data_IF_066159628688
#
_entry.id   IF_066159628688
#
_cell.length_a   1.000
_cell.length_b   1.000
_cell.length_c   1.000
_cell.angle_alpha   90.00
_cell.angle_beta   90.00
_cell.angle_gamma   90.00
#
_symmetry.space_group_name_H-M   'P 1'
#
loop_
_entity.id
_entity.type
_entity.pdbx_description
1 polymer ?
#
# COMPACT_ATOMS: atom_id res chain seq x y z
N UNK A 1 -17.96 1.62 -19.01
CA UNK A 1 -16.66 2.47 -18.38
C UNK A 1 -17.19 3.88 -18.50
N UNK A 2 -18.16 4.27 -17.38
CA UNK A 2 -18.39 5.94 -17.53
C UNK A 2 -17.83 6.48 -16.72
N UNK A 3 -17.54 7.96 -17.46
CA UNK A 3 -16.17 8.23 -16.62
C UNK A 3 -14.87 8.37 -16.23
N UNK A 4 -14.37 6.76 -16.87
CA UNK A 4 -13.23 6.38 -16.39
C UNK A 4 -11.85 7.70 -16.97
N UNK A 5 -12.44 8.12 -18.24
CA UNK A 5 -11.02 9.26 -18.60
C UNK A 5 -11.42 10.15 -17.54
N UNK A 6 -12.75 10.70 -16.93
CA UNK A 6 -12.55 12.13 -15.97
C UNK A 6 -11.83 11.62 -15.04
N UNK A 7 -12.14 10.21 -14.38
CA UNK A 7 -11.78 9.50 -13.22
C UNK A 7 -9.89 9.89 -12.82
N UNK A 8 -9.66 9.23 -14.17
CA UNK A 8 -8.18 9.58 -14.61
C UNK A 8 -7.82 10.66 -14.19
N UNK A 9 -7.99 11.49 -15.45
CA UNK A 9 -7.67 13.08 -15.60
C UNK A 9 -7.89 13.99 -13.99
N UNK A 10 -8.97 13.82 -13.33
CA UNK A 10 -8.52 14.15 -12.11
C UNK A 10 -7.76 13.59 -10.95
N UNK A 11 -7.11 12.07 -10.97
CA UNK A 11 -7.02 11.80 -9.73
C UNK A 11 -5.29 12.26 -10.32
N UNK A 12 -4.90 11.58 -11.87
CA UNK A 12 -3.62 12.31 -12.32
C UNK A 12 -3.31 13.65 -11.67
N UNK A 13 -4.08 14.13 -12.29
CA UNK A 13 -3.87 15.63 -13.23
C UNK A 13 -3.68 16.05 -11.27
N UNK A 14 -4.27 16.20 -10.12
CA UNK A 14 -3.94 16.68 -9.02
C UNK A 14 -3.00 16.35 -8.60
N UNK A 15 -2.29 15.06 -8.65
CA UNK A 15 -0.78 14.50 -8.12
C UNK A 15 0.13 15.05 -9.13
N UNK A 16 -0.54 15.27 -10.13
CA UNK A 16 0.88 15.79 -11.06
C UNK A 16 1.33 17.65 -10.71
N UNK A 17 0.07 18.29 -10.34
CA UNK A 17 0.04 19.26 -9.88
C UNK A 17 0.56 19.81 -8.60
N UNK A 18 0.25 18.42 -7.63
CA UNK A 18 1.02 18.51 -6.24
C UNK A 18 2.47 18.59 -6.35
N UNK A 19 2.99 17.37 -7.15
CA UNK A 19 4.22 17.11 -7.39
C UNK A 19 5.03 18.45 -8.02
N UNK A 20 4.49 18.77 -9.25
CA UNK A 20 4.59 20.47 -9.46
C UNK A 20 5.39 21.53 -9.35
N UNK A 21 3.61 21.36 -8.06
CA UNK A 21 4.02 22.50 -6.91
C UNK A 21 5.65 22.60 -5.88
N UNK A 22 5.76 20.89 -5.34
CA UNK A 22 6.95 20.68 -4.51
C UNK A 22 8.33 20.63 -4.96
N UNK A 23 8.21 20.63 -6.86
CA UNK A 23 9.28 20.48 -7.61
C UNK A 23 9.69 22.05 -7.41
N UNK A 24 8.66 23.26 -7.83
CA UNK A 24 9.23 24.62 -8.15
C UNK A 24 8.93 25.37 -6.98
N UNK A 25 9.05 24.45 -5.92
CA UNK A 25 8.92 25.14 -4.47
C UNK A 25 10.23 24.87 -4.44
N UNK A 26 11.05 23.83 -4.66
CA UNK A 26 12.15 23.22 -3.82
C UNK A 26 12.18 22.38 -2.60
N UNK A 27 10.45 22.21 -2.46
CA UNK A 27 10.14 21.08 -1.06
C UNK A 27 10.30 20.13 -0.72
N UNK A 28 11.08 19.69 0.01
CA UNK A 28 11.95 17.99 0.00
C UNK A 28 10.56 17.43 0.78
N UNK A 29 10.26 16.18 0.26
CA UNK A 29 9.34 15.12 1.06
C UNK A 29 9.34 14.99 2.27
N UNK A 30 10.85 15.06 2.71
CA UNK A 30 10.63 14.50 4.51
C UNK A 30 10.51 15.88 5.10
N UNK A 31 9.99 17.14 4.23
CA UNK A 31 9.97 18.64 5.43
C UNK A 31 8.49 18.30 5.94
N UNK A 32 8.33 18.72 7.13
CA UNK A 32 6.81 18.70 7.17
C UNK A 32 5.63 19.32 6.30
N UNK A 33 6.16 20.19 5.16
CA UNK A 33 5.18 20.99 3.97
C UNK A 33 4.82 19.48 3.26
N UNK A 34 6.23 18.87 2.95
CA UNK A 34 6.21 18.34 2.10
C UNK A 34 5.51 16.74 2.52
N UNK A 35 5.51 16.16 4.05
CA UNK A 35 5.10 14.99 4.25
C UNK A 35 3.23 15.49 3.87
N UNK A 36 3.22 16.62 4.48
CA UNK A 36 1.47 16.87 4.44
C UNK A 36 1.10 16.93 3.02
N UNK A 37 1.63 17.67 1.79
CA UNK A 37 1.34 17.39 0.80
C UNK A 37 1.16 15.84 0.00
N UNK A 38 2.47 14.96 0.46
CA UNK A 38 2.50 13.93 0.01
C UNK A 38 1.46 13.03 0.46
N UNK A 39 0.96 13.19 2.15
CA UNK A 39 -0.37 12.67 2.76
C UNK A 39 -1.94 13.15 2.11
N UNK A 40 -1.39 14.09 1.77
CA UNK A 40 -3.00 14.73 1.25
C UNK A 40 -3.37 14.46 -0.33
N UNK A 41 -2.39 14.24 -0.89
CA UNK A 41 -2.18 13.38 -2.21
C UNK A 41 -3.38 11.88 -2.01
N UNK A 42 -3.51 10.89 -1.13
CA UNK A 42 -3.86 9.87 -0.96
C UNK A 42 -5.24 10.41 -0.97
N UNK A 43 -6.22 11.64 -0.59
CA UNK A 43 -7.66 12.13 -0.91
C UNK A 43 -7.87 11.96 -2.14
N UNK A 44 -6.95 12.05 -3.26
CA UNK A 44 -7.10 12.91 -4.62
C UNK A 44 -8.16 11.72 -5.58
N UNK A 45 -7.68 10.26 -5.24
CA UNK A 45 -8.84 9.10 -5.92
C UNK A 45 -10.04 9.40 -4.94
N UNK A 46 -10.19 10.19 -3.96
CA UNK A 46 -11.42 10.19 -3.40
C UNK A 46 -11.79 11.37 -4.20
N UNK A 47 -11.44 12.23 -4.04
CA UNK A 47 -12.15 13.54 -4.89
C UNK A 47 -12.08 13.52 -6.50
N UNK A 48 -11.76 12.08 -7.08
CA UNK A 48 -11.89 12.10 -8.68
C UNK A 48 -13.51 11.32 -8.37
N UNK A 49 -13.36 10.60 -7.18
CA UNK A 49 -14.53 9.50 -7.13
C UNK A 49 -15.94 10.61 -7.06
N UNK A 50 -15.82 11.19 -6.04
CA UNK A 50 -16.96 12.22 -5.83
C UNK A 50 -17.21 12.83 -6.68
N UNK A 51 -16.40 13.60 -7.76
CA UNK A 51 -16.50 14.56 -9.25
C UNK A 51 -17.67 13.54 -9.50
N UNK A 52 -17.02 12.70 -10.10
CA UNK A 52 -17.97 11.68 -11.32
C UNK A 52 -18.85 11.30 -10.78
N UNK A 53 -19.44 10.76 -9.32
CA UNK A 53 -20.73 11.00 -8.83
C UNK A 53 -21.72 11.46 -8.82
N UNK A 54 -21.40 13.07 -8.78
CA UNK A 54 -21.63 14.64 -9.20
C UNK A 54 -22.07 14.02 -10.70
N UNK A 55 -21.51 14.51 -11.31
CA UNK A 55 -21.55 14.59 -12.57
C UNK A 55 -22.45 13.77 -13.35
N UNK A 56 -22.33 12.07 -12.51
CA UNK A 56 -23.41 11.32 -13.07
C UNK A 56 -24.50 11.77 -11.98
N UNK A 57 -24.64 12.73 -11.88
CA UNK A 57 -25.70 12.28 -10.49
C UNK A 57 -25.80 11.44 -9.76
N UNK A 58 -25.52 10.58 -9.24
CA UNK A 58 -25.33 9.49 -8.35
C UNK A 58 -24.95 10.09 -6.56
N UNK A 59 -25.75 9.20 -5.94
CA UNK A 59 -25.59 9.97 -4.40
C UNK A 59 -24.06 9.47 -4.14
N UNK A 60 -23.33 10.41 -3.12
CA UNK A 60 -21.84 10.61 -3.05
C UNK A 60 -21.61 9.02 -2.20
N UNK A 61 -20.83 8.75 -2.17
CA UNK A 61 -19.96 7.68 -1.29
C UNK A 61 -21.36 5.68 -1.96
N UNK A 62 -22.14 6.36 -2.72
CA UNK A 62 -22.73 4.62 -3.23
C UNK A 62 -22.08 4.68 -4.01
N UNK A 63 -22.43 2.61 -4.18
CA UNK A 63 -21.56 1.85 -4.92
C UNK A 63 -20.16 1.71 -4.21
N UNK A 64 -19.68 2.77 -3.53
CA UNK A 64 -17.60 2.01 -3.74
C UNK A 64 -17.08 1.29 -2.45
N UNK A 65 -18.45 0.19 -1.93
CA UNK A 65 -18.31 -0.69 -1.62
C UNK A 65 -18.16 -0.79 0.02
N UNK A 66 -18.77 0.38 0.71
CA UNK A 66 -18.25 1.15 2.22
C UNK A 66 -19.82 0.25 2.79
N UNK A 67 -19.35 -1.40 3.48
CA UNK A 67 -20.17 -1.94 3.99
C UNK A 67 -19.33 -2.34 5.93
N UNK A 68 -20.11 -2.26 6.92
CA UNK A 68 -19.84 -2.35 8.17
C UNK A 68 -20.28 -3.97 8.39
N UNK A 69 -20.37 -5.13 7.40
CA UNK A 69 -20.34 -6.02 8.08
C UNK A 69 -19.04 -6.76 8.12
N UNK A 70 -18.62 -7.36 9.13
CA UNK A 70 -17.68 -7.53 9.64
C UNK A 70 -17.67 -9.37 9.46
N UNK A 71 -16.48 -9.88 8.73
CA UNK A 71 -16.17 -10.97 8.83
C UNK A 71 -14.88 -11.45 8.71
N UNK A 72 -14.50 -12.77 9.01
CA UNK A 72 -13.42 -13.51 9.16
C UNK A 72 -12.46 -12.01 8.38
N UNK A 73 -12.40 -12.12 7.16
CA UNK A 73 -11.37 -11.73 6.10
C UNK A 73 -11.10 -9.68 6.48
N UNK A 74 -11.96 -9.13 7.80
CA UNK A 74 -11.32 -8.24 8.22
C UNK A 74 -10.10 -8.55 8.84
N UNK A 75 -10.12 -9.66 9.89
CA UNK A 75 -8.80 -10.06 10.31
C UNK A 75 -7.81 -10.85 9.37
N UNK A 76 -8.26 -11.05 8.38
CA UNK A 76 -7.31 -12.10 7.51
C UNK A 76 -6.79 -10.34 6.92
N UNK A 77 -6.89 -9.72 6.18
CA UNK A 77 -6.76 -8.36 5.64
C UNK A 77 -5.68 -7.46 6.45
N UNK A 78 -6.33 -7.63 7.95
CA UNK A 78 -5.43 -6.63 8.90
C UNK A 78 -3.98 -7.49 9.24
N UNK A 79 -3.87 -8.55 9.28
CA UNK A 79 -3.20 -9.39 9.94
C UNK A 79 -2.08 -9.80 8.97
N UNK A 80 -2.76 -9.91 7.16
CA UNK A 80 -1.71 -10.55 6.43
C UNK A 80 -0.72 -8.84 5.98
N UNK A 81 -1.12 -7.99 6.36
CA UNK A 81 0.33 -6.91 5.98
C UNK A 81 1.19 -7.19 6.69
N UNK A 82 1.53 -7.61 8.41
CA UNK A 82 2.43 -7.97 8.78
C UNK A 82 3.60 -9.03 8.26
N UNK A 83 2.39 -10.26 8.06
CA UNK A 83 2.83 -11.23 7.19
C UNK A 83 3.77 -10.82 6.17
N UNK A 84 3.51 -10.07 4.99
CA UNK A 84 4.08 -9.84 3.93
C UNK A 84 5.62 -9.04 4.78
N UNK A 85 5.18 -7.90 5.59
CA UNK A 85 6.33 -7.41 6.06
C UNK A 85 7.35 -8.58 6.50
N UNK A 86 6.95 -8.76 7.92
CA UNK A 86 8.38 -10.29 7.69
C UNK A 86 8.72 -10.77 6.70
N UNK A 87 8.16 -11.47 5.68
CA UNK A 87 8.69 -12.09 4.60
C UNK A 87 9.80 -11.09 3.76
N UNK A 88 9.21 -10.00 3.64
CA UNK A 88 10.04 -8.93 3.17
C UNK A 88 11.39 -8.49 3.93
N UNK A 89 11.49 -8.76 5.15
CA UNK A 89 12.24 -8.83 6.00
C UNK A 89 13.58 -9.73 5.87
N UNK A 90 12.80 -11.48 5.52
CA UNK A 90 13.76 -12.25 5.18
C UNK A 90 14.50 -12.78 3.81
N UNK A 91 13.52 -11.73 3.11
CA UNK A 91 14.01 -11.72 1.41
C UNK A 91 15.51 -10.73 1.70
N UNK A 92 15.28 -9.18 2.27
CA UNK A 92 15.81 -8.31 2.68
C UNK A 92 17.14 -8.71 2.78
N UNK A 93 16.82 -9.60 4.10
CA UNK A 93 18.05 -10.16 4.76
C UNK A 93 18.74 -11.35 3.40
N UNK A 94 18.10 -11.82 2.44
CA UNK A 94 18.68 -13.16 1.83
C UNK A 94 19.78 -12.01 1.04
N UNK A 95 18.85 -10.70 -0.01
CA UNK A 95 19.80 -10.41 -1.31
C UNK A 95 20.50 -9.19 -0.62
N UNK A 96 20.57 -8.96 1.01
CA UNK A 96 21.54 -7.69 1.13
C UNK A 96 22.64 -8.34 1.84
N UNK A 97 22.40 -9.23 2.39
CA UNK A 97 23.99 -10.51 2.50
C UNK A 97 24.31 -9.36 3.78
N UNK A 98 25.83 -9.16 3.59
CA UNK A 98 26.80 -8.52 4.75
C UNK A 98 26.12 -6.73 4.75
N UNK A 99 25.31 -6.35 4.49
CA UNK A 99 24.65 -4.70 4.37
C UNK A 99 23.76 -4.98 5.41
N UNK A 100 23.28 -6.54 5.65
CA UNK A 100 22.08 -6.44 6.69
C UNK A 100 22.63 -6.91 8.15
N UNK A 101 22.23 -6.00 9.31
CA UNK A 101 22.56 -5.92 10.38
C UNK A 101 21.53 -5.85 11.09
N UNK A 102 21.56 -6.96 12.60
CA UNK A 102 20.88 -6.79 13.98
C UNK A 102 21.29 -5.51 14.42
N UNK A 103 22.92 -5.29 14.56
CA UNK A 103 22.63 -3.79 15.10
C UNK A 103 23.04 -2.49 14.13
N UNK A 104 22.09 -2.78 13.05
CA UNK A 104 22.57 -1.23 12.24
C UNK A 104 22.29 0.35 13.04
N UNK A 105 22.83 1.03 12.51
CA UNK A 105 22.66 2.40 13.48
C UNK A 105 21.31 2.85 13.54
N UNK A 106 20.21 2.71 12.17
CA UNK A 106 18.84 2.91 12.55
C UNK A 106 17.74 2.21 13.49
N UNK A 107 18.69 0.77 14.01
CA UNK A 107 18.48 -0.41 14.76
C UNK A 107 18.93 0.23 16.03
N UNK A 108 19.93 0.78 16.56
CA UNK A 108 20.37 1.14 17.61
C UNK A 108 19.90 2.35 17.99
N UNK A 109 19.75 3.18 17.21
CA UNK A 109 19.28 4.77 17.38
C UNK A 109 17.70 4.19 17.83
N UNK A 110 16.97 3.52 17.26
CA UNK A 110 15.39 3.07 17.73
C UNK A 110 15.52 2.27 18.98
N UNK A 111 16.51 1.58 19.50
CA UNK A 111 16.66 1.09 20.63
C UNK A 111 17.00 1.89 21.98
N UNK A 112 17.84 3.02 21.51
CA UNK A 112 18.96 3.34 22.29
C UNK A 112 17.37 4.93 22.77
N UNK A 113 16.73 5.22 22.23
CA UNK A 113 15.35 6.42 22.11
C UNK A 113 14.04 5.23 22.85
N UNK A 114 14.02 4.25 22.44
CA UNK A 114 12.68 3.74 23.52
C UNK A 114 12.96 3.06 24.98
N UNK A 115 14.77 2.61 24.60
CA UNK A 115 15.06 2.67 26.33
C UNK A 115 14.87 3.54 27.02
N UNK A 116 15.71 4.71 26.53
CA UNK A 116 15.11 6.27 27.15
C UNK A 116 14.23 6.16 28.11
N UNK A 117 13.06 6.19 27.04
CA UNK A 117 11.69 6.88 26.71
C UNK A 117 11.04 5.92 28.22
N UNK A 118 11.10 4.40 28.03
CA UNK A 118 11.02 3.44 28.72
C UNK A 118 11.05 2.80 29.88
N UNK A 119 12.55 3.97 30.29
CA UNK A 119 13.21 3.40 31.12
C UNK A 119 13.56 1.95 31.69
N UNK A 120 13.98 1.43 30.48
CA UNK A 120 14.06 0.13 30.37
C UNK A 120 14.88 -0.59 29.24
N UNK A 121 15.83 -1.80 29.34
CA UNK A 121 16.37 -2.18 28.69
C UNK A 121 15.47 -3.43 27.62
N UNK A 122 15.30 -2.85 26.34
CA UNK A 122 14.55 -3.58 25.96
C UNK A 122 15.31 -4.45 24.70
N UNK A 123 14.98 -5.51 24.20
CA UNK A 123 15.41 -6.30 23.71
C UNK A 123 15.09 -6.11 22.15
N UNK A 124 16.11 -6.72 21.36
CA UNK A 124 15.70 -6.40 19.87
C UNK A 124 14.17 -6.91 19.14
N UNK A 125 14.16 -8.00 19.88
CA UNK A 125 12.47 -8.57 19.66
C UNK A 125 11.56 -8.02 20.10
N UNK A 126 11.69 -7.35 21.17
CA UNK A 126 11.03 -6.23 22.15
C UNK A 126 10.36 -5.11 21.36
N UNK A 127 11.63 -4.79 20.87
CA UNK A 127 11.10 -3.30 19.40
C UNK A 127 10.84 -4.08 18.19
N UNK A 128 11.03 -5.08 17.95
CA UNK A 128 9.82 -5.60 16.46
C UNK A 128 8.75 -5.54 17.22
N UNK A 129 8.53 -6.10 18.38
CA UNK A 129 7.27 -6.67 18.79
C UNK A 129 6.29 -5.30 18.93
N UNK A 130 7.15 -3.99 19.47
CA UNK A 130 6.33 -2.83 19.77
C UNK A 130 6.13 -2.24 18.54
N UNK A 131 7.15 -2.53 17.00
CA UNK A 131 6.66 -2.19 15.73
C UNK A 131 5.37 -2.47 14.93
N UNK A 132 5.39 -3.59 15.41
CA UNK A 132 5.03 -4.41 14.42
C UNK A 132 3.11 -4.23 15.23
N UNK A 133 3.03 -4.17 16.48
CA UNK A 133 1.75 -3.72 17.56
C UNK A 133 1.59 -2.50 17.49
N UNK A 134 2.17 -1.61 17.15
CA UNK A 134 1.72 -0.29 16.77
C UNK A 134 1.48 0.15 15.68
N UNK A 135 1.81 -0.83 14.94
CA UNK A 135 1.94 -0.25 13.34
C UNK A 135 0.45 -1.33 12.97
N UNK A 136 -0.31 -1.90 13.57
CA UNK A 136 -1.64 -2.60 13.65
C UNK A 136 -2.49 -1.69 14.29
N UNK A 137 -2.08 -1.11 15.61
CA UNK A 137 -3.04 -0.09 16.06
C UNK A 137 -3.24 1.29 14.88
N UNK A 138 -2.07 1.87 14.71
CA UNK A 138 -1.96 2.72 13.17
C UNK A 138 -2.94 2.60 12.13
N UNK A 139 -2.78 1.02 11.66
CA UNK A 139 -2.97 0.59 10.37
C UNK A 139 -4.42 0.92 10.36
N UNK A 140 -5.33 0.20 11.90
CA UNK A 140 -7.00 0.47 11.85
C UNK A 140 -7.55 1.72 12.31
N UNK A 141 -6.58 2.62 12.73
CA UNK A 141 -6.79 4.15 13.28
C UNK A 141 -6.55 5.49 12.15
N UNK A 142 -5.58 6.17 11.91
CA UNK A 142 -5.26 7.18 11.72
C UNK A 142 -4.64 6.64 10.02
N UNK A 143 -4.13 5.99 9.88
CA UNK A 143 -3.49 5.71 8.50
C UNK A 143 -4.81 4.28 7.95
N UNK A 144 -5.29 4.08 8.36
CA UNK A 144 -7.08 3.72 7.88
C UNK A 144 -7.41 4.84 6.87
N UNK A 145 -7.44 5.71 7.99
CA UNK A 145 -8.72 7.05 7.40
C UNK A 145 -8.13 7.79 6.15
N UNK A 146 -6.58 8.14 6.41
CA UNK A 146 -6.06 8.69 4.98
C UNK A 146 -6.71 7.40 4.16
N UNK A 147 -5.59 6.35 3.98
CA UNK A 147 -6.08 5.69 3.05
C UNK A 147 -7.35 5.25 2.69
N UNK A 148 -8.02 5.44 3.37
CA UNK A 148 -9.55 5.20 2.74
C UNK A 148 -9.85 6.52 1.62
N UNK A 149 -8.80 7.18 1.56
CA UNK A 149 -8.51 8.03 0.42
C UNK A 149 -8.67 7.42 -1.07
N UNK A 150 -7.56 6.83 -0.67
CA UNK A 150 -7.37 5.87 -2.10
C UNK A 150 -8.38 4.37 -3.12
N UNK A 151 -8.42 4.22 -1.32
CA UNK A 151 -9.23 2.63 -1.63
C UNK A 151 -10.46 2.88 -1.85
N UNK A 152 -10.86 4.05 -1.65
CA UNK A 152 -12.59 4.27 -2.19
C UNK A 152 -12.08 4.93 -3.52
N UNK A 153 -11.39 5.16 -4.29
CA UNK A 153 -10.94 5.82 -5.95
C UNK A 153 -10.66 4.06 -6.55
N UNK A 154 -9.55 3.59 -5.69
CA UNK A 154 -9.28 2.33 -6.21
C UNK A 154 -10.09 0.89 -6.02
N UNK A 155 -10.39 0.65 -4.93
CA UNK A 155 -10.97 -0.87 -4.84
C UNK A 155 -12.66 -0.42 -4.52
N UNK A 156 -12.90 1.06 -4.21
CA UNK A 156 -14.32 1.26 -4.64
C UNK A 156 -14.98 2.02 -6.28
N UNK A 157 -14.50 3.21 -6.44
CA UNK A 157 -14.90 3.34 -7.90
C UNK A 157 -14.29 2.87 -9.18
N UNK A 158 -13.06 2.32 -9.14
CA UNK A 158 -12.42 2.29 -10.36
C UNK A 158 -12.73 0.80 -9.96
N UNK A 159 -12.40 -0.26 -9.11
CA UNK A 159 -13.09 -1.65 -9.24
C UNK A 159 -14.24 -1.96 -9.67
N UNK A 160 -15.22 -0.78 -9.28
CA UNK A 160 -16.55 -0.92 -9.99
C UNK A 160 -16.85 -0.85 -11.64
N UNK A 161 -15.41 -0.21 -12.51
CA UNK A 161 -15.57 -0.35 -13.36
C UNK A 161 -15.15 -1.72 -14.08
N UNK A 162 -14.84 -2.31 -13.60
CA UNK A 162 -14.24 -3.32 -13.74
C UNK A 162 -15.42 -4.60 -13.37
N UNK A 163 -16.36 -4.27 -13.49
CA UNK A 163 -17.58 -5.52 -12.95
C UNK A 163 -17.61 -6.22 -14.34
N UNK A 164 -17.92 -7.67 -13.74
CA UNK A 164 -18.05 -8.77 -14.95
C UNK A 164 -16.90 -8.96 -16.16
N UNK A 165 -15.68 -7.95 -15.92
CA UNK A 165 -14.13 -8.43 -16.19
C UNK A 165 -13.71 -9.39 -15.21
N UNK A 166 -13.08 -10.20 -15.70
CA UNK A 166 -11.52 -10.84 -15.42
C UNK A 166 -11.12 -10.47 -14.23
N UNK A 167 -10.78 -11.38 -12.90
CA UNK A 167 -10.41 -10.35 -11.61
C UNK A 167 -9.10 -10.25 -11.82
N UNK A 168 -8.26 -10.91 -12.61
CA UNK A 168 -6.60 -10.81 -12.58
C UNK A 168 -6.60 -9.86 -13.84
N UNK A 169 -7.43 -9.76 -14.87
CA UNK A 169 -6.97 -8.43 -15.42
C UNK A 169 -7.58 -7.03 -15.08
N UNK A 170 -8.35 -7.20 -14.12
CA UNK A 170 -8.48 -5.74 -13.70
C UNK A 170 -7.48 -5.54 -12.25
N UNK A 171 -7.11 -6.75 -11.59
CA UNK A 171 -6.44 -6.48 -10.87
C UNK A 171 -4.66 -6.28 -11.42
N UNK A 172 -4.67 -6.41 -12.82
CA UNK A 172 -3.22 -6.05 -13.18
C UNK A 172 -3.37 -4.56 -13.88
N UNK A 173 -4.78 -3.99 -14.43
CA UNK A 173 -5.00 -3.07 -14.90
C UNK A 173 -4.61 -1.78 -13.55
N UNK A 174 -5.77 -2.18 -12.56
CA UNK A 174 -6.08 -1.33 -11.50
C UNK A 174 -4.51 -0.86 -10.96
N UNK A 175 -3.90 -2.03 -11.03
CA UNK A 175 -2.87 -2.13 -10.07
C UNK A 175 -1.40 -1.02 -10.89
N UNK A 176 -1.36 -1.35 -12.16
CA UNK A 176 -0.58 -1.01 -13.12
C UNK A 176 -0.97 1.21 -13.08
N UNK A 177 -2.26 1.58 -13.29
CA UNK A 177 -3.04 2.40 -12.95
C UNK A 177 -2.57 3.46 -11.43
N UNK A 178 -2.75 2.45 -10.61
CA UNK A 178 -2.38 2.73 -9.19
C UNK A 178 -0.76 2.89 -9.04
N UNK A 179 0.30 2.10 -9.22
CA UNK A 179 1.65 2.45 -9.51
C UNK A 179 1.95 3.40 -10.04
N UNK A 180 1.52 3.64 -11.14
CA UNK A 180 2.06 4.73 -11.99
C UNK A 180 1.48 6.22 -11.54
N UNK A 181 0.64 5.87 -10.51
CA UNK A 181 0.03 7.25 -10.28
C UNK A 181 0.80 8.10 -9.77
N UNK A 182 1.57 7.37 -8.37
CA UNK A 182 2.85 7.75 -7.54
C UNK A 182 4.00 7.98 -8.17
N UNK A 183 3.92 8.27 -9.64
CA UNK A 183 5.22 8.76 -10.38
C UNK A 183 5.54 10.10 -10.13
N UNK A 184 4.83 10.81 -9.80
CA UNK A 184 5.19 12.23 -9.51
C UNK A 184 6.38 12.82 -8.57
N UNK A 185 5.57 11.71 -7.36
CA UNK A 185 6.46 12.12 -5.97
C UNK A 185 7.63 11.05 -6.35
N UNK A 186 7.27 10.10 -6.72
CA UNK A 186 8.81 9.11 -6.74
C UNK A 186 10.15 9.87 -7.68
N UNK A 187 9.43 10.49 -8.77
CA UNK A 187 10.68 10.88 -9.35
C UNK A 187 10.92 12.59 -8.25
N UNK A 188 10.34 12.75 -7.14
CA UNK A 188 10.96 13.99 -6.39
C UNK A 188 11.83 12.56 -4.93
N UNK A 189 12.12 11.69 -5.34
CA UNK A 189 12.41 10.91 -4.37
C UNK A 189 11.67 9.82 -3.25
N UNK A 190 10.31 9.62 -3.51
CA UNK A 190 9.46 9.15 -2.46
C UNK A 190 9.66 7.30 -3.03
N UNK A 191 9.68 6.51 -1.63
CA UNK A 191 10.46 5.12 -1.72
C UNK A 191 11.32 4.57 -2.65
N UNK A 192 11.58 5.61 -3.71
CA UNK A 192 13.25 5.39 -4.51
C UNK A 192 14.13 6.65 -4.92
N UNK A 193 14.64 7.02 -3.44
CA UNK A 193 15.60 8.27 -3.91
C UNK A 193 16.82 8.05 -4.71
N UNK A 194 17.48 6.90 -4.44
CA UNK A 194 18.38 6.82 -5.27
C UNK A 194 18.20 5.89 -6.89
N UNK A 195 16.88 5.53 -6.72
CA UNK A 195 16.82 5.21 -8.40
C UNK A 195 15.29 5.48 -8.96
N UNK A 196 14.96 7.38 -8.67
CA UNK A 196 13.70 7.55 -9.02
C UNK A 196 13.38 6.85 -9.83
N UNK A 197 13.87 7.02 -11.80
CA UNK A 197 13.24 6.76 -12.77
C UNK A 197 12.74 5.13 -12.70
N UNK A 198 13.87 4.10 -12.45
CA UNK A 198 13.71 3.04 -12.06
C UNK A 198 12.49 2.97 -11.24
N UNK A 199 12.64 3.44 -10.20
CA UNK A 199 11.84 3.42 -9.09
C UNK A 199 9.74 3.43 -9.79
N UNK A 200 9.42 4.06 -10.66
CA UNK A 200 8.12 4.42 -11.39
C UNK A 200 8.09 2.79 -11.69
N UNK A 201 8.74 2.56 -12.78
CA UNK A 201 8.54 0.74 -13.05
C UNK A 201 8.14 -0.37 -11.98
N UNK A 202 9.24 0.10 -10.61
CA UNK A 202 9.02 -0.83 -9.93
C UNK A 202 7.77 -0.22 -8.85
N UNK A 203 7.20 0.80 -9.02
CA UNK A 203 6.29 0.86 -8.12
C UNK A 203 5.15 0.49 -9.00
N UNK A 204 5.07 0.26 -10.56
CA UNK A 204 4.17 -0.32 -11.15
C UNK A 204 3.88 -2.01 -10.90
N UNK A 205 4.96 -2.28 -10.65
CA UNK A 205 5.44 -3.95 -10.65
C UNK A 205 4.10 -3.99 -8.80
N UNK A 206 4.66 -3.27 -7.76
CA UNK A 206 4.27 -3.60 -6.40
C UNK A 206 3.05 -3.21 -7.03
N UNK A 207 2.62 -2.79 -7.44
CA UNK A 207 0.56 -1.77 -7.38
C UNK A 207 0.13 -3.01 -8.20
N UNK A 208 0.66 -3.55 -8.78
CA UNK A 208 -0.20 -4.75 -9.47
C UNK A 208 0.23 -6.08 -8.61
N UNK A 209 1.41 -6.47 -7.88
CA UNK A 209 1.52 -7.22 -6.95
C UNK A 209 0.49 -6.94 -5.68
N UNK A 210 0.81 -6.02 -4.59
CA UNK A 210 -0.54 -5.69 -3.89
C UNK A 210 -1.81 -5.23 -4.36
N UNK A 211 -2.33 -5.42 -5.71
CA UNK A 211 -3.73 -4.96 -6.06
C UNK A 211 -4.46 -6.87 -6.34
N UNK A 212 -3.36 -7.42 -6.85
CA UNK A 212 -3.95 -8.99 -6.44
C UNK A 212 -4.10 -9.57 -5.11
N UNK A 213 -3.46 -8.99 -4.05
CA UNK A 213 -3.57 -9.71 -2.72
C UNK A 213 -5.20 -8.45 -2.13
N UNK A 214 -5.12 -7.18 -2.58
CA UNK A 214 -5.98 -5.95 -1.71
C UNK A 214 -7.22 -6.44 -2.33
N UNK A 215 -7.54 -6.73 -3.95
CA UNK A 215 -8.56 -7.10 -4.22
C UNK A 215 -9.21 -7.80 -4.02
N UNK A 216 -8.23 -9.34 -3.87
CA UNK A 216 -9.23 -10.39 -3.17
C UNK A 216 -9.79 -10.53 -1.81
N UNK A 217 -9.14 -10.00 -1.35
CA UNK A 217 -9.53 -9.39 0.17
C UNK A 217 -10.94 -8.68 0.05
N UNK A 218 -10.28 -7.88 -1.05
CA UNK A 218 -11.81 -6.79 -0.70
C UNK A 218 -12.99 -7.61 -1.13
N UNK A 219 -12.93 -8.27 -2.03
CA UNK A 219 -13.86 -9.52 -3.25
C UNK A 219 -14.19 -10.21 -1.70
N UNK A 220 -13.57 -10.73 -1.16
CA UNK A 220 -13.97 -11.68 0.16
C UNK A 220 -14.82 -11.02 1.66
N UNK A 221 -14.56 -9.75 1.73
CA UNK A 221 -14.68 -8.79 2.82
C UNK A 221 -16.21 -8.36 2.77
N UNK A 222 -15.89 -8.15 1.41
CA UNK A 222 -17.32 -7.42 0.45
C UNK A 222 -17.45 -5.93 1.05
N UNK A 223 -16.36 -4.74 1.68
CA UNK A 223 -15.75 -3.63 1.96
C UNK A 223 -14.71 -3.51 1.57
N UNK A 224 -14.67 -2.07 0.99
CA UNK A 224 -13.44 -1.05 1.15
C UNK A 224 -12.88 -0.60 2.10
N UNK A 225 -13.30 -0.58 3.11
CA UNK A 225 -12.77 -0.43 4.20
C UNK A 225 -12.06 -1.19 5.03
N UNK A 226 -11.91 -2.58 4.75
CA UNK A 226 -10.77 -3.77 4.74
C UNK A 226 -9.91 -3.06 3.81
N UNK A 227 -10.00 -2.91 2.31
CA UNK A 227 -8.80 -2.54 2.04
C UNK A 227 -7.70 -1.34 2.40
N UNK A 228 -8.83 -0.25 2.90
CA UNK A 228 -8.40 0.83 3.74
C UNK A 228 -7.47 0.41 5.09
N UNK A 229 -8.14 -0.74 6.15
CA UNK A 229 -7.15 -1.30 7.18
C UNK A 229 -5.59 -2.11 6.31
N UNK A 230 -5.99 -2.64 5.33
CA UNK A 230 -4.52 -3.00 4.74
C UNK A 230 -3.77 -2.15 4.58
N UNK A 231 -3.92 -1.21 3.47
CA UNK A 231 -3.30 0.03 3.28
C UNK A 231 -2.50 0.30 4.32
N UNK A 232 -3.56 1.31 5.33
CA UNK A 232 -3.11 1.61 6.41
C UNK A 232 -2.03 1.08 7.20
N UNK A 233 -2.12 -0.21 7.62
CA UNK A 233 -1.46 -1.15 8.31
C UNK A 233 -0.06 -1.59 7.14
N UNK A 234 -0.44 -1.84 5.77
CA UNK A 234 0.98 -2.02 5.18
C UNK A 234 1.98 -0.58 4.93
N UNK A 235 1.19 0.54 4.88
CA UNK A 235 2.25 1.68 5.08
C UNK A 235 2.72 1.95 6.82
N UNK A 236 2.04 1.21 7.50
CA UNK A 236 2.49 1.58 9.20
C UNK A 236 4.08 0.56 8.99
N UNK A 237 3.95 -0.91 8.56
CA UNK A 237 5.12 -1.44 8.87
C UNK A 237 5.88 -1.79 7.37
N UNK A 238 5.86 -1.63 6.42
CA UNK A 238 6.53 -2.00 5.44
C UNK A 238 7.89 -1.26 5.09
N UNK A 239 8.64 -0.37 5.85
CA UNK A 239 9.91 0.31 6.02
C UNK A 239 10.10 -0.76 6.67
N UNK A 240 9.80 -1.58 8.14
CA UNK A 240 10.40 -2.11 9.07
C UNK A 240 11.10 -2.98 8.58
N UNK A 241 11.44 -3.69 6.95
CA UNK A 241 13.00 -4.50 6.80
C UNK A 241 14.33 -3.04 6.39
N UNK A 242 14.06 -2.00 6.46
CA UNK A 242 15.01 -0.84 6.17
C UNK A 242 16.44 -0.97 7.50
N UNK A 243 15.26 -1.18 8.57
CA UNK A 243 16.21 -0.79 9.83
C UNK A 243 17.54 -1.65 9.89
N UNK A 244 17.34 -2.46 9.72
CA UNK A 244 18.03 -3.86 9.24
C UNK A 244 19.75 -3.58 8.65
N UNK A 245 19.75 -2.61 7.50
CA UNK A 245 20.48 -2.27 6.86
C UNK A 245 21.21 -0.89 7.52
N UNK A 246 22.67 -1.52 7.42
CA UNK A 246 23.94 -0.49 6.90
C UNK A 246 23.94 0.67 6.16
N UNK A 247 23.77 0.15 4.90
CA UNK A 247 23.27 0.51 3.62
C UNK A 247 22.27 -0.22 3.05
N UNK A 248 21.21 1.10 2.22
CA UNK A 248 20.19 0.35 1.71
C UNK A 248 20.37 0.28 0.39
N UNK A 249 19.34 -0.49 -0.37
CA UNK A 249 19.27 -0.12 -2.30
C UNK A 249 18.21 -0.20 -2.30
N UNK A 250 17.38 1.22 -2.77
CA UNK A 250 15.64 1.04 -2.85
C UNK A 250 15.11 0.10 -3.77
N UNK A 251 15.85 -0.67 -4.80
CA UNK A 251 15.62 -1.35 -5.79
C UNK A 251 15.47 -3.00 -5.71
N UNK A 252 16.48 -3.11 -4.21
CA UNK A 252 16.54 -4.73 -3.85
C UNK A 252 15.46 -4.57 -2.47
N UNK A 253 15.54 -4.09 -1.21
CA UNK A 253 15.60 -4.10 -0.26
C UNK A 253 13.82 -3.71 0.17
N UNK A 254 13.42 -4.30 1.06
CA UNK A 254 11.85 -3.70 1.79
C UNK A 254 10.85 -3.79 1.32
N UNK A 255 10.09 -3.23 1.47
CA UNK A 255 8.37 -4.23 1.01
C UNK A 255 8.42 -3.40 -0.95
N UNK A 256 9.03 -2.34 -1.00
CA UNK A 256 8.82 -1.75 -2.17
C UNK A 256 10.17 -2.45 -3.48
N UNK A 257 11.22 -2.80 -2.51
CA UNK A 257 11.88 -3.79 -3.75
C UNK A 257 11.71 -5.19 -3.93
N UNK A 258 12.91 -5.92 -4.85
CA UNK A 258 12.70 -7.15 -4.96
C UNK A 258 12.62 -8.02 -3.88
N UNK A 259 13.06 -7.32 -2.65
CA UNK A 259 12.43 -8.44 -1.64
C UNK A 259 11.28 -8.27 -1.31
N UNK A 260 10.19 -7.04 -1.28
CA UNK A 260 8.90 -6.80 -1.36
C UNK A 260 8.16 -8.08 -2.38
N UNK A 261 8.64 -7.77 -3.67
CA UNK A 261 7.78 -8.34 -4.89
C UNK A 261 7.98 -9.80 -4.70
N UNK A 262 8.99 -10.45 -3.87
CA UNK A 262 9.45 -11.80 -3.42
C UNK A 262 8.33 -12.39 -2.36
N UNK A 263 8.05 -11.74 -1.49
CA UNK A 263 7.22 -11.84 0.00
C UNK A 263 5.65 -11.76 -0.85
N UNK A 264 5.14 -10.92 -2.10
CA UNK A 264 3.76 -10.32 -2.23
C UNK A 264 3.75 -11.39 -3.51
N UNK A 265 4.49 -12.11 -3.75
CA UNK A 265 4.37 -13.25 -4.71
C UNK A 265 4.12 -14.80 -3.93
N UNK A 266 4.83 -14.96 -3.27
CA UNK A 266 4.46 -16.20 -2.24
C UNK A 266 3.18 -15.80 -1.41
N UNK A 267 2.72 -14.53 -0.73
CA UNK A 267 1.05 -14.32 -0.45
C UNK A 267 0.11 -14.67 -1.88
N UNK A 268 0.51 -14.03 -2.83
CA UNK A 268 -0.28 -13.74 -3.71
C UNK A 268 -0.58 -15.78 -4.41
N UNK A 269 0.51 -15.94 -4.33
CA UNK A 269 0.56 -17.59 -5.03
C UNK A 269 -0.03 -18.38 -3.72
N UNK A 270 0.17 -18.05 -2.46
CA UNK A 270 -1.03 -19.06 -1.46
C UNK A 270 -2.29 -18.50 -1.25
N UNK A 271 -2.61 -16.88 -1.23
CA UNK A 271 -4.23 -16.77 -1.97
C UNK A 271 -4.53 -17.80 -2.80
N UNK A 272 -3.92 -17.64 -4.27
CA UNK A 272 -4.49 -18.35 -5.15
C UNK A 272 -4.35 -19.82 -5.43
N UNK A 273 -3.74 -20.27 -4.73
CA UNK A 273 -3.56 -22.31 -4.04
C UNK A 273 -5.12 -22.07 -3.15
N UNK A 274 -5.41 -21.47 -2.06
CA UNK A 274 -6.22 -21.41 -0.81
C UNK A 274 -7.63 -21.18 -2.37
N UNK A 275 -7.58 -20.00 -2.49
CA UNK A 275 -9.01 -19.87 -3.45
C UNK A 275 -9.07 -20.95 -4.66
N UNK A 276 -7.99 -21.72 -5.23
CA UNK A 276 -8.11 -22.54 -6.48
C UNK A 276 -8.39 -24.40 -5.37
N UNK A 277 -8.17 -24.52 -4.33
CA UNK A 277 -7.92 -25.76 -3.85
C UNK A 277 -8.44 -26.06 -2.79
N UNK A 278 -9.03 -24.99 -1.53
CA UNK A 278 -9.39 -24.84 -0.59
C UNK A 278 -10.74 -24.53 -0.77
N UNK A 279 -11.16 -23.07 -0.75
CA UNK A 279 -12.26 -22.42 -1.09
C UNK A 279 -13.01 -22.98 -2.41
N UNK A 280 -12.17 -23.56 -3.19
CA UNK A 280 -12.73 -23.85 -4.95
C UNK A 280 -13.68 -22.46 -4.93
N UNK A 281 -13.56 -21.28 -4.80
CA UNK A 281 -14.49 -20.53 -5.92
C UNK A 281 -13.71 -20.05 -6.59
N UNK A 282 -12.97 -20.07 -6.91
CA UNK A 282 -11.92 -19.68 -8.13
C UNK A 282 -11.95 -18.18 -8.92
N UNK A 283 -11.92 -17.43 -7.67
CA UNK A 283 -12.14 -15.84 -7.63
C UNK A 283 -11.26 -15.17 -8.79
N UNK A 284 -9.67 -15.57 -8.93
CA UNK A 284 -8.90 -15.40 -9.29
C UNK A 284 -8.91 -15.31 -11.09
N UNK A 285 -9.60 -16.13 -11.65
CA UNK A 285 -10.19 -16.37 -12.88
C UNK A 285 -11.58 -16.60 -13.04
N UNK A 286 -12.85 -15.89 -12.60
CA UNK A 286 -13.78 -15.76 -12.90
C UNK A 286 -14.06 -14.03 -13.16
N UNK A 287 -15.24 -13.57 -13.78
CA UNK A 287 -15.49 -12.27 -13.50
C UNK A 287 -15.78 -11.81 -12.32
N UNK A 288 -15.16 -10.36 -12.50
CA UNK A 288 -15.34 -9.61 -11.03
C UNK A 288 -17.06 -9.60 -10.52
N UNK A 289 -17.28 -10.24 -9.44
CA UNK A 289 -18.41 -9.96 -8.82
C UNK A 289 -18.44 -8.56 -7.37
N UNK A 290 -19.51 -7.83 -7.03
CA UNK A 290 -19.36 -7.21 -6.02
C UNK A 290 -20.67 -7.02 -5.01
#
# INVERSE_FOLDING_TARGET
MKNLKLYLAISYGLIWIAGGALYLTGTGLNTIPGVIVASSCMLFPLIATLVCQAVNKEPLFRHIGIRWRVNRWWFVGWLLMPVISLLAIGFTWWFAGDRFSTHSEILTLMQTSLNEQLKMDIPLWGILAFTFVSGLFAGISINALVAFGEEAGWRGYLLRQFEGRNFSLAAVAIGAIWGLWHAPLILLGHNYPQHPVAGVFMMIVVGVLLTFVFQYVRVKSGSVIVAAIMHGTYNAVANTALVFLNESNDLLDGCAGLAGFAALLVVGVALFLFDRYVTRERIFTSPLRQ
#
